data_IF_832204544708
#
_entry.id   IF_832204544708
#
_cell.length_a   1.000
_cell.length_b   1.000
_cell.length_c   1.000
_cell.angle_alpha   90.00
_cell.angle_beta   90.00
_cell.angle_gamma   90.00
#
_symmetry.space_group_name_H-M   'P 1'
#
loop_
_entity.id
_entity.type
_entity.pdbx_description
1 polymer ?
#
# COMPACT_ATOMS: atom_id res chain seq x y z
N UNK A 1 27.19 7.61 -8.70
CA UNK A 1 26.98 5.84 -8.13
C UNK A 1 26.20 5.33 -7.07
N UNK A 2 24.95 5.15 -7.46
CA UNK A 2 23.85 5.52 -6.19
C UNK A 2 22.59 4.35 -6.22
N UNK A 3 21.96 4.10 -7.39
CA UNK A 3 21.35 2.70 -7.38
C UNK A 3 21.71 1.54 -8.11
N UNK A 4 22.06 1.58 -9.33
CA UNK A 4 22.29 0.63 -10.28
C UNK A 4 23.63 0.18 -9.90
N UNK A 5 24.69 0.23 -8.74
CA UNK A 5 25.68 -0.13 -8.48
C UNK A 5 25.40 -1.33 -7.31
N UNK A 6 24.49 -0.52 -6.57
CA UNK A 6 23.76 -1.08 -5.39
C UNK A 6 22.72 -2.56 -6.09
N UNK A 7 21.93 -2.48 -6.84
CA UNK A 7 21.03 -3.22 -7.89
C UNK A 7 21.75 -4.58 -7.88
N UNK A 8 23.03 -3.83 -8.34
CA UNK A 8 23.90 -4.89 -8.86
C UNK A 8 24.77 -6.19 -8.34
N UNK A 9 24.93 -5.20 -7.21
CA UNK A 9 25.69 -6.14 -6.19
C UNK A 9 24.06 -6.53 -5.35
N UNK A 10 22.94 -6.19 -5.05
CA UNK A 10 21.86 -6.78 -4.31
C UNK A 10 21.52 -7.95 -5.25
N UNK A 11 21.54 -8.45 -6.68
CA UNK A 11 21.06 -9.38 -7.44
C UNK A 11 21.57 -10.92 -6.61
N UNK A 12 22.86 -10.87 -6.02
CA UNK A 12 23.26 -12.23 -5.89
C UNK A 12 22.63 -12.35 -4.07
N UNK A 13 21.96 -11.33 -3.70
CA UNK A 13 21.27 -11.55 -2.50
C UNK A 13 19.81 -11.70 -2.49
N UNK A 14 18.79 -10.76 -3.90
CA UNK A 14 17.47 -10.51 -3.57
C UNK A 14 17.60 -10.31 -5.23
N UNK A 15 17.49 -12.02 -5.78
CA UNK A 15 17.66 -11.85 -7.73
C UNK A 15 16.30 -11.27 -7.70
N UNK A 16 14.93 -11.48 -6.95
CA UNK A 16 13.75 -11.25 -7.23
C UNK A 16 13.15 -9.84 -6.82
N UNK A 17 13.73 -9.47 -5.85
CA UNK A 17 13.87 -8.10 -5.56
C UNK A 17 14.47 -7.10 -6.51
N UNK A 18 15.44 -7.38 -7.04
CA UNK A 18 16.21 -6.84 -8.70
C UNK A 18 15.47 -6.64 -9.40
N UNK A 19 14.64 -8.06 -9.94
CA UNK A 19 13.98 -8.50 -10.80
C UNK A 19 12.50 -7.60 -10.92
N UNK A 20 11.86 -7.02 -9.96
CA UNK A 20 10.83 -6.28 -9.74
C UNK A 20 11.42 -5.04 -9.82
N UNK A 21 12.14 -4.22 -8.72
CA UNK A 21 12.89 -3.46 -8.96
C UNK A 21 12.67 -2.73 -10.90
N UNK A 22 14.08 -3.33 -11.17
CA UNK A 22 14.04 -3.31 -12.92
C UNK A 22 13.16 -3.08 -13.79
N UNK A 23 11.90 -3.75 -13.65
CA UNK A 23 10.45 -4.11 -14.25
C UNK A 23 9.55 -2.96 -14.21
N UNK A 24 9.72 -2.45 -12.79
CA UNK A 24 8.70 -0.94 -12.24
C UNK A 24 9.56 0.02 -12.48
N UNK A 25 10.89 0.30 -13.29
CA UNK A 25 12.04 1.34 -12.76
C UNK A 25 10.98 2.82 -13.59
N UNK A 26 10.30 2.36 -14.59
CA UNK A 26 9.78 3.62 -15.60
C UNK A 26 8.59 4.32 -14.51
N UNK A 27 7.85 3.37 -13.55
CA UNK A 27 7.01 4.11 -12.87
C UNK A 27 7.82 4.75 -11.92
N UNK A 28 8.54 4.03 -11.09
CA UNK A 28 8.85 4.71 -10.00
C UNK A 28 9.99 5.81 -10.49
N UNK A 29 9.93 6.02 -11.67
CA UNK A 29 10.62 7.62 -12.25
C UNK A 29 10.05 8.11 -12.20
N UNK A 30 8.72 7.86 -12.82
CA UNK A 30 7.53 8.66 -13.00
C UNK A 30 6.61 9.38 -11.81
N UNK A 31 6.88 8.72 -11.38
CA UNK A 31 6.51 9.09 -9.58
C UNK A 31 7.05 10.36 -8.83
N UNK A 32 8.77 10.59 -9.32
CA UNK A 32 9.44 11.58 -9.23
C UNK A 32 9.49 12.80 -9.67
N UNK A 33 9.09 12.78 -11.10
CA UNK A 33 8.69 13.76 -11.90
C UNK A 33 7.08 14.14 -12.04
N UNK A 34 6.06 13.65 -11.29
CA UNK A 34 4.48 13.65 -11.25
C UNK A 34 4.18 14.22 -9.42
N UNK A 35 5.41 13.88 -8.98
CA UNK A 35 4.96 13.90 -7.51
C UNK A 35 3.06 13.22 -7.02
N UNK A 36 3.01 12.15 -7.90
CA UNK A 36 2.01 11.60 -7.22
C UNK A 36 1.92 11.27 -5.99
N UNK A 37 1.28 11.50 -4.71
CA UNK A 37 1.59 11.08 -3.54
C UNK A 37 0.63 9.61 -3.32
N UNK A 38 0.91 9.15 -2.44
CA UNK A 38 0.58 7.38 -2.16
C UNK A 38 -0.51 7.50 -0.85
N UNK A 39 -0.26 8.73 -0.10
CA UNK A 39 -1.07 9.25 0.71
C UNK A 39 -2.62 8.75 1.12
N UNK A 40 -3.12 9.40 0.15
CA UNK A 40 -4.83 8.76 0.05
C UNK A 40 -4.84 7.46 0.03
N UNK A 41 -3.93 6.61 -0.92
CA UNK A 41 -3.97 5.01 -0.78
C UNK A 41 -3.93 4.15 0.46
N UNK A 42 -2.66 4.81 0.93
CA UNK A 42 -1.74 4.51 2.17
C UNK A 42 -2.77 4.54 3.75
N UNK A 43 -4.24 5.78 3.03
CA UNK A 43 -4.52 6.05 4.32
C UNK A 43 -5.64 5.47 4.43
N UNK A 44 -6.47 4.84 2.95
CA UNK A 44 -7.47 4.07 2.81
C UNK A 44 -6.74 2.45 2.89
N UNK A 45 -5.65 2.23 3.21
CA UNK A 45 -5.08 0.39 3.40
C UNK A 45 -4.51 0.60 5.29
N UNK A 46 -4.47 2.03 5.86
CA UNK A 46 -4.81 1.91 7.20
C UNK A 46 -5.84 1.26 7.85
N UNK A 47 -6.80 2.18 7.44
CA UNK A 47 -8.21 2.20 7.59
C UNK A 47 -8.51 0.86 7.39
N UNK A 48 -8.70 0.29 6.39
CA UNK A 48 -9.29 -1.30 5.73
C UNK A 48 -8.14 -2.31 6.78
N UNK A 49 -7.11 -2.24 6.95
CA UNK A 49 -6.17 -2.71 8.27
C UNK A 49 -6.69 -2.78 9.64
N UNK A 50 -7.26 -1.63 9.99
CA UNK A 50 -7.77 -1.67 11.62
C UNK A 50 -9.27 -2.23 11.42
N UNK A 51 -9.73 -2.17 10.74
CA UNK A 51 -11.55 -3.03 10.12
C UNK A 51 -10.85 -4.26 10.29
N UNK A 52 -9.58 -4.98 9.70
CA UNK A 52 -9.50 -5.98 9.88
C UNK A 52 -8.96 -6.74 10.93
N UNK A 53 -7.88 -5.54 12.19
CA UNK A 53 -7.96 -6.25 13.30
C UNK A 53 -8.73 -6.06 14.12
N UNK A 54 -9.78 -5.60 14.03
CA UNK A 54 -10.87 -5.86 15.15
C UNK A 54 -11.85 -6.67 14.73
N UNK A 55 -11.88 -7.02 13.69
CA UNK A 55 -12.34 -8.28 12.99
C UNK A 55 -11.95 -9.78 13.75
N UNK A 56 -11.62 -9.99 14.78
CA UNK A 56 -11.34 -11.36 15.00
C UNK A 56 -12.31 -12.25 14.54
N UNK A 57 -11.51 -13.07 13.39
CA UNK A 57 -12.49 -13.46 12.78
C UNK A 57 -13.13 -13.38 11.69
N UNK A 58 -13.18 -12.58 10.57
CA UNK A 58 -13.60 -12.36 9.68
C UNK A 58 -13.75 -13.54 8.68
N UNK A 59 -14.67 -14.13 8.69
CA UNK A 59 -14.97 -15.33 8.47
C UNK A 59 -16.15 -15.32 7.17
N UNK A 60 -16.68 -14.15 6.90
CA UNK A 60 -17.23 -13.55 5.72
C UNK A 60 -16.75 -11.99 5.25
N UNK A 61 -16.47 -11.87 4.00
CA UNK A 61 -16.01 -10.75 3.03
C UNK A 61 -17.48 -10.04 3.26
N UNK A 62 -18.61 -10.30 2.86
CA UNK A 62 -19.80 -9.15 2.96
C UNK A 62 -19.50 -8.57 3.99
N UNK A 63 -19.58 -8.75 5.82
CA UNK A 63 -19.37 -7.78 6.76
C UNK A 63 -18.34 -7.17 6.53
N UNK A 64 -16.83 -7.59 6.23
CA UNK A 64 -15.80 -6.30 5.78
C UNK A 64 -15.65 -5.30 4.87
N UNK A 65 -16.98 -5.85 3.73
CA UNK A 65 -17.05 -4.73 3.16
C UNK A 65 -17.96 -3.86 3.66
N UNK A 66 -19.13 -4.21 4.23
CA UNK A 66 -20.40 -3.02 4.91
C UNK A 66 -19.52 -2.39 5.83
N UNK A 67 -18.93 -2.81 7.00
CA UNK A 67 -17.68 -2.05 7.64
C UNK A 67 -16.70 -1.14 6.94
N UNK A 68 -16.16 -1.76 6.19
CA UNK A 68 -15.71 -0.55 5.05
C UNK A 68 -16.18 0.58 4.27
N UNK A 69 -17.61 -0.16 4.02
CA UNK A 69 -18.28 1.42 3.16
C UNK A 69 -18.99 2.21 4.24
N UNK A 70 -19.29 1.93 5.71
CA UNK A 70 -19.83 2.92 6.78
C UNK A 70 -18.50 3.68 7.28
N UNK A 71 -17.55 2.77 7.36
CA UNK A 71 -16.03 3.63 7.78
C UNK A 71 -16.47 4.92 7.01
N UNK A 72 -16.22 4.67 6.18
CA UNK A 72 -16.43 6.04 4.78
C UNK A 72 -17.39 6.63 4.61
N UNK A 73 -18.70 6.53 4.48
CA UNK A 73 -19.68 6.97 4.43
C UNK A 73 -19.80 7.93 5.43
N UNK A 74 -20.07 7.63 6.93
CA UNK A 74 -20.01 8.22 8.24
C UNK A 74 -18.57 9.16 8.23
N UNK A 75 -18.79 10.64 8.65
CA UNK A 75 -18.16 11.31 8.76
C UNK A 75 -17.36 11.05 10.45
N UNK A 76 -15.86 11.72 11.20
CA UNK A 76 -15.33 11.13 12.21
C UNK A 76 -16.27 11.95 12.95
N UNK A 77 -16.53 13.04 12.73
CA UNK A 77 -18.06 14.09 13.65
C UNK A 77 -18.42 13.63 14.25
N UNK A 78 -19.03 12.50 14.35
CA UNK A 78 -19.85 11.79 15.36
C UNK A 78 -19.44 10.50 16.13
N UNK A 79 -18.14 10.39 16.10
CA UNK A 79 -17.52 9.63 17.14
C UNK A 79 -17.24 10.14 18.12
N UNK A 80 -17.60 11.28 18.43
CA UNK A 80 -17.35 12.25 19.72
C UNK A 80 -18.67 11.99 20.54
#
# INVERSE_FOLDING_TARGET
MRLIDWLKKAVKYYPKSVKTIKRWLGEIVGYFESRTNSGVVEGINNKLKLIKRCGVGLINLTNFEIRAIINWHFDDSLAY
#
